data_IF_024344760370
#
_entry.id   IF_024344760370
#
_cell.length_a   1.000
_cell.length_b   1.000
_cell.length_c   1.000
_cell.angle_alpha   90.00
_cell.angle_beta   90.00
_cell.angle_gamma   90.00
#
_symmetry.space_group_name_H-M   'P 1'
#
loop_
_entity.id
_entity.type
_entity.pdbx_description
1 polymer ?
#
# COMPACT_ATOMS: atom_id res chain seq x y z
N UNK A 1 -39.96 -57.24 93.63
CA UNK A 1 -40.23 -55.80 93.28
C UNK A 1 -38.68 -55.94 92.55
N UNK A 2 -38.57 -55.98 90.93
CA UNK A 2 -37.39 -55.89 90.26
C UNK A 2 -37.63 -54.33 89.39
N UNK A 3 -37.23 -53.25 89.40
CA UNK A 3 -37.31 -52.42 88.42
C UNK A 3 -36.47 -52.97 87.35
N UNK A 4 -37.29 -52.62 86.47
CA UNK A 4 -36.22 -52.66 84.86
C UNK A 4 -35.82 -51.31 84.38
N UNK A 5 -35.00 -50.76 84.17
CA UNK A 5 -34.81 -49.28 83.68
C UNK A 5 -34.28 -49.87 82.35
N UNK A 6 -35.45 -49.04 81.44
CA UNK A 6 -35.02 -49.52 80.04
C UNK A 6 -34.04 -47.95 79.60
N UNK A 7 -32.65 -48.50 79.22
CA UNK A 7 -31.99 -47.01 78.89
C UNK A 7 -32.11 -46.99 77.36
N UNK A 8 -32.94 -45.80 76.68
CA UNK A 8 -33.40 -45.79 75.40
C UNK A 8 -32.14 -45.25 74.91
N UNK A 9 -31.35 -45.88 73.56
CA UNK A 9 -30.13 -45.22 73.84
C UNK A 9 -30.50 -43.92 72.19
N UNK A 10 -30.20 -42.92 72.37
CA UNK A 10 -30.51 -41.76 71.48
C UNK A 10 -29.23 -41.62 70.43
N UNK A 11 -29.93 -42.44 69.29
CA UNK A 11 -28.72 -42.72 68.23
C UNK A 11 -28.72 -41.31 67.71
N UNK A 12 -28.34 -39.96 67.99
CA UNK A 12 -27.95 -38.92 67.20
C UNK A 12 -27.21 -38.88 65.93
N UNK A 13 -27.96 -39.31 64.90
CA UNK A 13 -27.85 -38.73 63.68
C UNK A 13 -27.41 -37.49 63.52
N UNK A 14 -25.68 -37.29 63.39
CA UNK A 14 -25.24 -36.28 62.92
C UNK A 14 -25.52 -36.19 61.25
N UNK A 15 -26.79 -35.69 60.91
CA UNK A 15 -26.55 -34.92 59.52
C UNK A 15 -25.32 -34.01 59.43
N UNK A 16 -24.73 -34.35 58.46
CA UNK A 16 -24.06 -33.13 58.28
C UNK A 16 -23.97 -32.86 56.73
N UNK A 17 -25.07 -31.49 57.61
CA UNK A 17 -25.50 -30.45 56.06
C UNK A 17 -24.55 -30.12 56.34
N UNK A 18 -24.01 -29.45 54.60
CA UNK A 18 -22.97 -28.24 54.25
C UNK A 18 -23.48 -27.58 54.84
N UNK A 19 -22.96 -26.48 55.89
CA UNK A 19 -22.93 -25.34 56.29
C UNK A 19 -22.41 -24.26 55.04
N UNK A 20 -23.11 -23.29 54.81
CA UNK A 20 -22.57 -22.29 54.26
C UNK A 20 -21.84 -21.15 55.83
N UNK A 21 -20.93 -21.09 55.68
CA UNK A 21 -20.42 -20.34 56.89
C UNK A 21 -20.76 -18.71 56.78
N UNK A 22 -21.35 -18.30 57.55
CA UNK A 22 -21.69 -16.33 57.35
C UNK A 22 -20.96 -16.44 58.83
N UNK A 23 -19.82 -15.05 58.39
CA UNK A 23 -19.48 -14.19 60.08
C UNK A 23 -20.21 -13.93 60.83
N UNK A 24 -21.63 -12.84 60.13
CA UNK A 24 -22.47 -12.46 60.81
C UNK A 24 -23.79 -12.39 60.15
N UNK A 25 -24.43 -13.52 59.16
CA UNK A 25 -25.56 -13.31 58.36
C UNK A 25 -26.52 -14.96 58.58
N UNK A 26 -27.49 -14.52 58.90
CA UNK A 26 -28.35 -15.48 58.97
C UNK A 26 -28.90 -15.69 56.88
N UNK A 27 -28.55 -17.26 56.45
CA UNK A 27 -28.91 -17.76 54.97
C UNK A 27 -30.61 -17.65 55.43
N UNK A 28 -31.03 -16.64 54.85
CA UNK A 28 -32.57 -16.23 54.84
C UNK A 28 -33.18 -17.32 53.59
N UNK A 29 -34.33 -18.40 54.12
CA UNK A 29 -34.50 -18.90 52.76
C UNK A 29 -35.52 -18.16 51.88
N UNK A 30 -35.57 -18.18 50.68
CA UNK A 30 -36.28 -17.79 49.39
C UNK A 30 -37.58 -17.63 49.31
N UNK A 31 -37.89 -16.65 49.46
CA UNK A 31 -39.61 -16.22 49.67
C UNK A 31 -40.68 -17.06 48.48
N UNK A 32 -39.73 -17.61 47.85
CA UNK A 32 -40.44 -18.37 46.66
C UNK A 32 -40.26 -19.99 46.90
N UNK A 33 -40.81 -20.61 48.07
CA UNK A 33 -40.33 -22.13 47.52
C UNK A 33 -40.50 -23.17 46.62
N UNK A 34 -41.00 -22.18 46.00
CA UNK A 34 -40.67 -23.11 44.09
C UNK A 34 -39.77 -22.95 43.23
N UNK A 35 -38.90 -22.44 43.86
CA UNK A 35 -37.74 -22.23 43.11
C UNK A 35 -35.93 -22.77 43.54
N UNK A 36 -35.74 -23.20 42.53
CA UNK A 36 -34.45 -24.24 43.37
C UNK A 36 -32.87 -22.88 43.11
N UNK A 37 -33.73 -21.84 42.98
CA UNK A 37 -32.52 -20.92 43.14
C UNK A 37 -31.64 -20.49 44.50
N UNK A 38 -30.60 -20.17 44.49
CA UNK A 38 -30.14 -19.74 45.98
C UNK A 38 -29.50 -18.62 45.74
N UNK A 39 -30.05 -17.74 46.57
CA UNK A 39 -29.23 -16.11 47.25
C UNK A 39 -28.76 -15.95 47.59
N UNK A 40 -27.69 -15.00 47.50
CA UNK A 40 -26.40 -14.56 48.63
C UNK A 40 -26.81 -13.04 48.76
N UNK A 41 -27.31 -12.38 49.45
CA UNK A 41 -27.75 -11.02 49.60
C UNK A 41 -28.76 -10.60 49.28
N UNK A 42 -29.68 -11.36 48.67
CA UNK A 42 -31.31 -11.15 48.04
C UNK A 42 -32.14 -12.64 48.31
N UNK A 43 -33.62 -12.05 48.84
CA UNK A 43 -34.36 -13.49 49.04
C UNK A 43 -34.86 -13.77 47.99
N UNK A 44 -35.06 -12.87 46.87
CA UNK A 44 -35.69 -13.11 45.34
C UNK A 44 -34.59 -13.45 44.40
N UNK A 45 -34.21 -14.18 44.30
CA UNK A 45 -33.13 -14.42 43.54
C UNK A 45 -33.61 -15.08 41.88
N UNK A 46 -33.34 -14.23 41.15
CA UNK A 46 -33.95 -14.27 39.69
C UNK A 46 -32.99 -15.50 39.21
N UNK A 47 -31.83 -16.35 39.24
CA UNK A 47 -31.57 -16.79 38.82
C UNK A 47 -31.07 -17.91 39.51
N UNK A 48 -30.34 -19.28 39.21
CA UNK A 48 -30.35 -20.20 39.75
C UNK A 48 -29.30 -20.31 41.10
N UNK A 49 -27.98 -18.92 41.11
CA UNK A 49 -27.39 -18.43 42.11
C UNK A 49 -27.45 -16.97 41.52
N UNK A 50 -27.63 -16.35 42.41
CA UNK A 50 -27.63 -14.84 42.40
C UNK A 50 -27.27 -14.75 43.91
N UNK A 51 -25.90 -13.47 43.58
CA UNK A 51 -24.94 -12.62 44.99
C UNK A 51 -25.28 -11.55 44.46
N UNK A 52 -25.90 -10.45 45.27
CA UNK A 52 -26.64 -9.14 45.75
C UNK A 52 -26.46 -8.81 46.77
N UNK A 53 -25.87 -7.17 46.67
CA UNK A 53 -25.82 -6.23 47.78
C UNK A 53 -25.99 -4.93 47.17
N UNK A 54 -26.35 -4.36 48.09
CA UNK A 54 -26.57 -2.46 47.52
C UNK A 54 -25.16 -2.33 47.43
N UNK A 55 -24.24 -2.36 47.57
CA UNK A 55 -23.06 -1.95 46.84
C UNK A 55 -22.22 -2.29 45.83
N UNK A 56 -23.32 -3.23 44.96
CA UNK A 56 -22.62 -4.58 44.51
C UNK A 56 -22.49 -5.77 44.93
N UNK A 57 -22.87 -6.99 43.95
CA UNK A 57 -22.39 -7.96 44.47
C UNK A 57 -21.22 -8.59 43.99
N UNK A 58 -20.40 -9.58 44.87
CA UNK A 58 -18.91 -9.94 44.89
C UNK A 58 -18.56 -10.96 45.35
N UNK A 59 -18.40 -11.98 43.97
CA UNK A 59 -17.88 -13.85 44.27
C UNK A 59 -16.32 -13.23 44.05
N UNK A 60 -15.80 -14.07 44.86
CA UNK A 60 -14.36 -14.06 45.37
C UNK A 60 -14.02 -15.57 45.05
N UNK A 61 -13.35 -15.70 44.16
CA UNK A 61 -12.39 -17.18 44.22
C UNK A 61 -10.95 -16.78 44.41
N UNK A 62 -10.93 -17.79 45.23
CA UNK A 62 -8.94 -17.73 45.92
C UNK A 62 -9.05 -18.75 46.12
N UNK A 63 -7.55 -18.89 46.01
CA UNK A 63 -7.36 -20.42 46.53
C UNK A 63 -6.07 -20.01 48.01
N UNK A 64 -6.58 -20.75 48.82
CA UNK A 64 -6.00 -20.70 50.55
C UNK A 64 -4.31 -21.62 50.35
N UNK A 65 -3.59 -20.81 49.96
CA UNK A 65 -1.95 -20.83 50.17
C UNK A 65 -1.17 -20.53 48.87
N UNK A 66 0.08 -20.55 48.96
CA UNK A 66 0.49 -20.60 47.66
C UNK A 66 1.86 -21.82 47.27
N UNK A 67 1.56 -22.07 46.39
CA UNK A 67 2.17 -23.22 45.67
C UNK A 67 3.39 -23.17 44.74
N UNK A 68 4.21 -23.21 44.76
CA UNK A 68 5.24 -22.95 43.75
C UNK A 68 5.59 -24.35 43.40
N UNK A 69 4.57 -25.30 43.54
CA UNK A 69 5.14 -26.66 43.17
C UNK A 69 4.34 -26.22 41.00
N UNK A 70 5.25 -26.71 40.46
CA UNK A 70 5.29 -26.82 38.91
C UNK A 70 3.94 -27.51 38.48
N UNK A 71 4.30 -29.01 39.67
CA UNK A 71 2.96 -30.11 39.03
C UNK A 71 2.06 -30.13 39.41
N UNK A 72 1.17 -29.35 40.47
CA UNK A 72 -0.14 -28.84 40.10
C UNK A 72 -0.10 -27.09 40.47
N UNK A 73 -0.23 -26.39 39.54
CA UNK A 73 -0.35 -24.80 40.41
C UNK A 73 -1.67 -24.50 40.90
N UNK A 74 -2.23 -24.05 42.12
CA UNK A 74 -3.42 -23.88 42.22
C UNK A 74 -3.70 -22.55 42.23
N UNK A 75 -4.66 -22.36 40.82
CA UNK A 75 -4.82 -21.07 40.64
C UNK A 75 -6.80 -20.59 41.43
N UNK A 76 -6.80 -19.38 41.26
CA UNK A 76 -8.47 -19.12 40.95
C UNK A 76 -8.65 -19.29 39.98
N UNK A 77 -9.96 -20.10 39.56
CA UNK A 77 -10.21 -20.74 39.20
C UNK A 77 -11.67 -20.74 38.58
N UNK A 78 -12.65 -19.94 37.24
CA UNK A 78 -14.11 -20.49 37.12
C UNK A 78 -13.51 -21.66 36.07
N UNK A 79 -14.23 -23.03 36.20
CA UNK A 79 -14.05 -23.97 35.47
C UNK A 79 -15.70 -24.04 34.64
N UNK A 80 -16.08 -24.26 33.06
CA UNK A 80 -16.66 -24.75 32.49
C UNK A 80 -16.52 -26.37 31.95
N UNK A 81 -17.51 -26.95 32.57
CA UNK A 81 -17.47 -28.60 32.14
C UNK A 81 -18.79 -28.38 31.48
N UNK A 82 -18.58 -30.30 30.43
CA UNK A 82 -19.54 -30.61 29.79
C UNK A 82 -19.55 -32.28 30.19
N UNK A 83 -20.18 -32.94 29.39
CA UNK A 83 -20.64 -34.64 29.41
C UNK A 83 -18.98 -34.89 30.01
N UNK A 84 -19.69 -35.94 31.04
CA UNK A 84 -18.72 -36.62 31.77
C UNK A 84 -17.91 -35.90 33.04
N UNK A 85 -18.63 -34.31 33.07
CA UNK A 85 -17.45 -33.08 33.59
C UNK A 85 -16.34 -33.26 33.31
N UNK A 86 -15.70 -33.35 31.77
CA UNK A 86 -14.53 -33.27 30.95
C UNK A 86 -14.46 -31.55 30.81
N UNK A 87 -13.39 -30.52 31.51
CA UNK A 87 -13.00 -29.21 31.16
C UNK A 87 -13.24 -28.85 29.74
N UNK A 88 -14.49 -27.96 29.47
CA UNK A 88 -14.63 -27.37 28.05
C UNK A 88 -13.73 -25.89 28.19
N UNK A 89 -14.00 -25.16 29.21
CA UNK A 89 -13.56 -24.04 28.92
C UNK A 89 -12.78 -23.59 30.66
N UNK A 90 -11.83 -22.86 31.29
CA UNK A 90 -11.65 -22.10 32.03
C UNK A 90 -10.84 -20.34 31.99
N UNK A 91 -11.50 -20.07 33.26
CA UNK A 91 -10.48 -18.98 33.24
C UNK A 91 -10.25 -18.77 34.36
N UNK A 92 -8.69 -18.37 34.20
CA UNK A 92 -7.98 -18.13 35.82
C UNK A 92 -7.14 -16.95 36.02
N UNK A 93 -6.68 -16.42 36.94
CA UNK A 93 -5.74 -15.53 36.95
C UNK A 93 -4.27 -16.41 37.75
N UNK A 94 -3.46 -15.99 37.16
CA UNK A 94 -1.74 -17.06 37.79
C UNK A 94 -0.92 -15.60 37.85
N UNK A 95 -0.05 -16.54 38.77
CA UNK A 95 0.96 -15.49 39.22
C UNK A 95 2.42 -15.58 38.07
N UNK A 96 2.70 -15.01 37.30
CA UNK A 96 3.70 -14.84 36.69
C UNK A 96 5.43 -15.23 36.90
N UNK A 97 5.60 -14.59 38.25
CA UNK A 97 6.74 -15.53 38.57
C UNK A 97 6.62 -15.56 40.45
N UNK A 98 7.28 -16.51 41.04
CA UNK A 98 6.94 -16.58 42.14
C UNK A 98 7.40 -15.58 43.25
N UNK A 99 6.39 -15.44 43.67
CA UNK A 99 7.13 -14.52 44.98
C UNK A 99 6.71 -12.69 44.27
N UNK A 100 5.73 -12.60 43.30
CA UNK A 100 5.72 -11.18 42.79
C UNK A 100 3.78 -11.11 42.94
N UNK A 101 3.81 -9.85 42.93
CA UNK A 101 2.13 -9.12 42.93
C UNK A 101 1.99 -9.19 41.40
N UNK A 102 2.37 -9.99 40.28
CA UNK A 102 2.58 -10.00 38.95
C UNK A 102 1.50 -10.95 38.52
N UNK A 103 0.29 -10.77 38.37
CA UNK A 103 -0.44 -11.53 37.22
C UNK A 103 -0.90 -11.66 36.35
N UNK A 104 -0.64 -13.28 35.72
CA UNK A 104 -1.25 -13.20 34.08
C UNK A 104 -3.33 -13.18 34.01
N UNK A 105 -4.17 -13.37 33.76
CA UNK A 105 -5.12 -13.44 33.65
C UNK A 105 -5.42 -14.02 31.78
N UNK A 106 -6.03 -14.91 32.36
CA UNK A 106 -6.20 -16.16 30.82
C UNK A 106 -7.60 -16.86 30.93
N UNK A 107 -7.61 -17.06 29.50
CA UNK A 107 -8.97 -17.99 29.32
C UNK A 107 -8.96 -19.26 27.78
N UNK A 108 -7.98 -20.80 28.82
CA UNK A 108 -7.88 -21.42 28.30
C UNK A 108 -9.21 -22.27 27.48
N UNK A 109 -9.20 -23.04 26.45
CA UNK A 109 -10.18 -23.68 25.82
C UNK A 109 -9.77 -25.00 25.06
N UNK A 110 -10.63 -26.44 25.66
CA UNK A 110 -10.05 -27.06 24.97
C UNK A 110 -9.88 -27.41 24.08
N UNK A 111 -8.82 -28.12 23.09
CA UNK A 111 -8.39 -27.99 22.01
C UNK A 111 -8.96 -29.68 21.31
N UNK A 112 -9.69 -30.15 21.68
CA UNK A 112 -10.32 -31.33 21.19
C UNK A 112 -9.28 -32.40 21.36
N UNK A 113 -7.92 -32.49 21.39
CA UNK A 113 -6.75 -33.23 21.16
C UNK A 113 -7.04 -34.33 22.74
N UNK A 114 -7.87 -33.69 23.23
CA UNK A 114 -7.64 -35.24 25.09
C UNK A 114 -9.21 -34.12 25.89
N UNK A 115 -9.37 -35.11 26.31
CA UNK A 115 -10.31 -34.73 27.54
C UNK A 115 -10.08 -33.68 28.61
N UNK A 116 -9.20 -33.24 28.64
CA UNK A 116 -8.47 -32.50 29.34
C UNK A 116 -7.14 -31.47 29.18
N UNK A 117 -7.44 -31.35 27.67
CA UNK A 117 -6.34 -30.64 27.13
C UNK A 117 -6.86 -29.24 26.94
N UNK A 118 -6.52 -28.38 28.08
CA UNK A 118 -6.90 -27.07 27.86
C UNK A 118 -5.66 -26.01 27.19
N UNK A 119 -5.78 -24.94 26.69
CA UNK A 119 -4.72 -24.51 25.60
C UNK A 119 -5.30 -23.12 26.17
N UNK A 120 -3.99 -22.06 26.37
CA UNK A 120 -4.73 -20.83 26.16
C UNK A 120 -4.65 -19.75 25.15
N UNK A 121 -6.02 -19.49 24.91
CA UNK A 121 -6.61 -18.78 23.51
C UNK A 121 -6.16 -17.68 23.71
N UNK A 122 -6.53 -16.86 24.97
CA UNK A 122 -6.39 -15.69 25.36
C UNK A 122 -5.54 -15.12 26.69
N UNK A 123 -4.56 -14.15 26.80
CA UNK A 123 -4.17 -13.67 28.16
C UNK A 123 -3.98 -12.07 28.05
N UNK A 124 -4.04 -11.96 29.24
CA UNK A 124 -3.54 -10.40 29.68
C UNK A 124 -2.42 -10.68 30.60
N UNK A 125 -1.05 -10.31 30.17
CA UNK A 125 -0.03 -10.49 31.14
C UNK A 125 -0.21 -9.18 32.15
N UNK A 126 0.79 -9.40 33.07
CA UNK A 126 1.06 -8.39 34.56
C UNK A 126 1.44 -6.97 33.59
N UNK A 127 2.02 -6.89 32.76
CA UNK A 127 2.25 -5.46 31.72
C UNK A 127 1.48 -5.01 30.97
N UNK A 128 0.37 -5.63 30.91
CA UNK A 128 -0.99 -4.96 30.30
C UNK A 128 -0.65 -5.19 28.73
N UNK A 129 0.37 -5.98 27.92
CA UNK A 129 0.32 -7.12 27.01
C UNK A 129 -0.93 -7.79 26.98
N UNK A 130 -1.59 -8.23 25.48
CA UNK A 130 -2.80 -8.74 25.48
C UNK A 130 -2.26 -9.92 24.03
N UNK A 131 -2.47 -11.14 24.87
CA UNK A 131 -2.22 -11.96 23.56
C UNK A 131 -3.24 -12.92 23.07
N UNK A 132 -3.77 -13.43 22.06
CA UNK A 132 -4.51 -14.04 21.32
C UNK A 132 -4.12 -15.04 20.41
N UNK A 133 -3.67 -16.31 21.20
CA UNK A 133 -2.95 -17.65 20.29
C UNK A 133 -1.76 -17.65 21.09
N UNK A 134 -1.17 -16.57 21.90
CA UNK A 134 0.29 -16.55 22.39
C UNK A 134 0.22 -16.93 23.94
N UNK A 135 0.76 -17.36 24.60
CA UNK A 135 0.95 -16.60 25.84
C UNK A 135 2.66 -15.40 26.50
N UNK A 136 3.02 -15.46 25.12
CA UNK A 136 4.08 -14.60 25.80
C UNK A 136 3.76 -13.19 24.82
N UNK A 137 3.09 -12.43 24.95
CA UNK A 137 2.63 -10.88 24.55
C UNK A 137 4.15 -10.23 24.25
N UNK A 138 4.31 -9.83 23.12
CA UNK A 138 5.28 -8.85 23.11
C UNK A 138 5.01 -7.74 22.65
N UNK A 139 3.50 -7.16 22.22
CA UNK A 139 3.21 -5.76 22.48
C UNK A 139 1.73 -6.09 22.92
N UNK A 140 1.13 -4.95 23.10
CA UNK A 140 0.12 -4.60 23.85
C UNK A 140 -1.05 -5.03 23.37
N UNK A 141 -0.63 -5.73 21.91
CA UNK A 141 -1.68 -6.60 21.38
C UNK A 141 -0.40 -7.45 20.16
N UNK A 142 -0.25 -8.73 20.70
CA UNK A 142 0.30 -9.76 19.97
C UNK A 142 -0.73 -11.13 19.37
N UNK A 143 -0.98 -11.19 18.11
CA UNK A 143 -1.90 -11.76 17.57
C UNK A 143 -1.04 -13.35 16.85
N UNK A 144 -1.00 -14.37 17.44
CA UNK A 144 -0.58 -15.33 16.40
C UNK A 144 -2.26 -15.75 15.58
N UNK A 145 -1.67 -15.31 14.25
CA UNK A 145 -2.72 -15.53 13.08
C UNK A 145 -3.40 -14.53 12.51
N UNK A 146 -4.21 -15.16 11.49
CA UNK A 146 -4.70 -13.79 10.61
C UNK A 146 -6.10 -12.84 11.42
N UNK A 147 -5.66 -11.63 11.07
CA UNK A 147 -6.99 -10.84 11.55
C UNK A 147 -7.75 -10.24 10.45
N UNK A 148 -8.79 -10.23 10.74
CA UNK A 148 -9.91 -10.10 9.65
C UNK A 148 -10.79 -8.45 10.79
N UNK A 149 -10.20 -7.78 10.01
CA UNK A 149 -11.41 -6.38 10.02
C UNK A 149 -12.17 -6.08 8.74
N UNK A 150 -13.43 -5.55 9.08
CA UNK A 150 -14.09 -5.52 8.54
C UNK A 150 -15.46 -5.16 8.72
N UNK A 151 -16.45 -4.93 7.71
CA UNK A 151 -17.74 -4.57 7.81
C UNK A 151 -18.56 -5.57 7.10
N UNK A 152 -19.76 -5.93 7.49
CA UNK A 152 -20.76 -6.64 7.31
C UNK A 152 -21.35 -6.39 5.26
N UNK A 153 -21.09 -4.81 5.27
CA UNK A 153 -22.09 -4.11 4.23
C UNK A 153 -20.42 -3.69 3.17
N UNK A 154 -20.49 -4.49 2.21
CA UNK A 154 -18.75 -4.36 1.60
C UNK A 154 -18.97 -2.90 0.69
N UNK A 155 -19.54 -1.99 0.42
CA UNK A 155 -19.95 -0.55 -0.04
C UNK A 155 -19.96 0.68 1.09
N UNK A 156 -19.93 0.15 2.47
CA UNK A 156 -19.50 0.91 3.72
C UNK A 156 -18.16 0.96 3.80
N UNK A 157 -17.97 2.29 3.62
CA UNK A 157 -16.32 3.19 4.30
C UNK A 157 -16.12 2.69 5.22
N UNK A 158 -15.24 2.09 5.54
CA UNK A 158 -14.29 1.84 6.75
C UNK A 158 -13.02 2.27 7.33
N UNK A 159 -12.68 2.60 8.30
CA UNK A 159 -11.23 2.98 8.95
C UNK A 159 -11.04 2.03 10.11
N UNK A 160 -10.22 0.71 9.14
CA UNK A 160 -10.05 -0.79 10.05
C UNK A 160 -8.75 -0.61 11.01
N UNK A 161 -7.99 0.05 10.80
CA UNK A 161 -6.86 0.35 11.92
C UNK A 161 -6.01 1.45 11.57
N UNK A 162 -5.55 2.39 12.54
CA UNK A 162 -5.31 3.35 12.51
C UNK A 162 -3.67 3.20 13.69
N UNK A 163 -2.87 4.23 13.47
CA UNK A 163 -1.87 4.61 14.18
C UNK A 163 -2.62 5.98 14.77
N UNK A 164 -2.71 6.58 15.93
CA UNK A 164 -3.01 7.71 16.89
C UNK A 164 -1.47 8.30 17.26
N UNK A 165 -1.39 9.61 17.25
CA UNK A 165 -0.53 10.80 17.84
C UNK A 165 -0.63 11.05 19.26
N UNK A 166 0.17 11.93 19.28
CA UNK A 166 -0.34 12.71 21.21
C UNK A 166 -1.64 13.70 20.88
N UNK A 167 -1.39 14.22 20.01
CA UNK A 167 -2.23 15.38 19.26
C UNK A 167 -3.49 15.04 18.84
N UNK A 168 -3.90 13.86 18.93
CA UNK A 168 -5.28 13.11 18.55
C UNK A 168 -5.46 12.41 17.07
N UNK A 169 -4.46 13.11 15.94
CA UNK A 169 -4.22 12.66 14.52
C UNK A 169 -3.56 11.32 14.34
N UNK A 170 -4.61 10.79 13.04
CA UNK A 170 -4.28 9.60 12.82
C UNK A 170 -4.43 9.58 11.48
N UNK A 171 -3.34 8.75 11.16
CA UNK A 171 -3.06 7.83 10.02
C UNK A 171 -3.87 6.65 10.20
N UNK A 172 -4.27 6.44 8.87
CA UNK A 172 -5.57 5.29 8.37
C UNK A 172 -4.96 4.37 7.36
N UNK A 173 -5.74 2.99 7.84
CA UNK A 173 -5.58 1.68 6.84
C UNK A 173 -7.00 1.01 6.79
N UNK A 174 -8.03 1.45 5.79
CA UNK A 174 -9.33 0.95 5.37
C UNK A 174 -10.06 0.83 4.19
N UNK A 175 -10.71 1.21 3.76
CA UNK A 175 -11.70 0.93 2.51
C UNK A 175 -12.71 2.02 2.38
N UNK A 176 -12.81 2.46 0.84
CA UNK A 176 -13.24 3.76 0.97
C UNK A 176 -14.46 3.16 0.27
N UNK A 177 -15.74 4.08 0.85
CA UNK A 177 -17.17 3.62 0.43
C UNK A 177 -17.26 4.22 -0.86
N UNK A 178 -18.39 2.83 -1.40
CA UNK A 178 -19.00 2.31 -2.92
C UNK A 178 -17.85 1.72 -4.01
N UNK A 179 -16.25 1.92 -3.55
CA UNK A 179 -15.69 1.24 -4.63
C UNK A 179 -14.98 0.24 -3.50
N UNK A 180 -14.93 0.24 -2.38
CA UNK A 180 -14.34 -0.88 -1.31
C UNK A 180 -12.46 -0.52 -1.74
N UNK A 181 -12.06 0.24 -2.47
CA UNK A 181 -10.68 0.53 -2.58
C UNK A 181 -10.16 0.82 -1.70
N UNK A 182 -8.90 -0.70 -0.87
CA UNK A 182 -8.44 -0.46 0.11
C UNK A 182 -7.55 0.50 0.01
N UNK A 183 -6.94 1.41 1.09
CA UNK A 183 -6.49 2.46 1.43
C UNK A 183 -5.23 2.68 2.20
N UNK A 184 -4.34 3.29 2.08
CA UNK A 184 -3.02 3.65 3.53
C UNK A 184 -3.29 4.98 3.52
N UNK A 185 -3.21 6.33 4.39
CA UNK A 185 -3.44 7.58 4.14
C UNK A 185 -2.44 7.87 5.41
N UNK A 186 -2.08 9.42 4.97
CA UNK A 186 -1.30 10.34 6.13
C UNK A 186 -2.67 11.36 6.38
N UNK A 187 -3.20 11.60 7.26
CA UNK A 187 -4.06 12.77 7.68
C UNK A 187 -5.43 13.14 7.33
N UNK A 188 -5.35 11.55 6.65
CA UNK A 188 -7.04 11.44 5.83
C UNK A 188 -7.42 10.32 6.48
N UNK A 189 -8.90 10.29 6.26
CA UNK A 189 -9.95 8.85 6.16
C UNK A 189 -10.87 8.63 5.36
N UNK A 190 -11.42 7.43 5.43
CA UNK A 190 -12.98 7.02 4.50
C UNK A 190 -13.80 8.01 5.15
N UNK A 191 -14.68 8.65 4.30
CA UNK A 191 -16.08 8.95 4.37
C UNK A 191 -16.58 8.00 4.45
N UNK A 192 -17.48 7.39 5.57
CA UNK A 192 -18.85 6.44 5.25
C UNK A 192 -19.71 6.89 4.92
N UNK A 193 -19.95 8.00 4.54
CA UNK A 193 -21.38 8.52 4.46
C UNK A 193 -21.63 8.86 3.00
N UNK A 194 -19.83 9.11 2.36
CA UNK A 194 -19.93 9.61 0.65
C UNK A 194 -19.00 8.64 -0.34
N UNK A 195 -20.06 8.34 -1.18
CA UNK A 195 -19.22 7.42 -1.98
C UNK A 195 -17.40 8.18 -2.67
N UNK A 196 -16.72 7.39 -2.57
CA UNK A 196 -15.32 7.68 -2.61
C UNK A 196 -14.60 8.89 -1.56
N UNK A 197 -15.62 9.21 -0.87
CA UNK A 197 -15.27 10.41 -0.18
C UNK A 197 -14.21 10.24 1.08
N UNK A 198 -13.48 11.24 1.70
CA UNK A 198 -12.88 11.26 2.13
C UNK A 198 -12.84 12.46 3.64
N UNK A 199 -12.86 11.92 4.59
CA UNK A 199 -12.30 13.17 5.66
C UNK A 199 -10.79 13.66 6.14
N UNK A 200 -10.86 14.57 6.93
CA UNK A 200 -9.90 15.28 7.62
C UNK A 200 -9.71 13.88 8.73
N UNK A 201 -8.74 13.26 9.07
CA UNK A 201 -8.05 12.48 10.09
C UNK A 201 -7.35 13.55 11.21
N UNK A 202 -7.41 14.54 11.24
CA UNK A 202 -6.42 15.73 11.69
C UNK A 202 -6.72 17.32 11.80
N UNK A 203 -6.77 17.72 13.05
CA UNK A 203 -7.41 19.09 12.97
C UNK A 203 -6.12 20.18 13.08
N UNK A 204 -5.42 20.05 13.45
CA UNK A 204 -4.19 21.14 14.13
C UNK A 204 -2.91 21.55 13.13
N UNK A 205 -2.96 20.57 12.24
CA UNK A 205 -1.60 20.51 11.24
C UNK A 205 -1.57 21.00 10.05
N UNK A 206 -0.84 21.99 9.36
CA UNK A 206 -1.06 22.63 8.11
C UNK A 206 -0.33 21.94 7.36
N UNK A 207 -1.00 20.62 6.51
CA UNK A 207 0.24 19.51 5.45
C UNK A 207 -1.12 19.13 4.67
N UNK A 208 -0.33 18.41 3.82
CA UNK A 208 -1.08 17.85 2.44
C UNK A 208 -1.58 16.35 2.81
N UNK A 209 -2.72 16.37 2.76
CA UNK A 209 -3.06 14.95 3.30
C UNK A 209 -2.75 13.87 1.85
N UNK A 210 -2.19 12.78 2.59
CA UNK A 210 -1.75 12.14 1.09
C UNK A 210 -2.24 10.80 1.20
N UNK A 211 -2.44 9.82 0.54
CA UNK A 211 -3.06 8.44 0.81
C UNK A 211 -2.81 7.89 -0.89
N UNK A 212 -2.08 6.27 -0.18
CA UNK A 212 -2.37 5.36 -1.61
C UNK A 212 -3.81 4.61 -1.41
N UNK A 213 -4.25 3.71 -2.86
CA UNK A 213 -5.71 3.56 -2.92
C UNK A 213 -5.61 2.62 -4.17
N UNK A 214 -6.24 1.40 -3.72
CA UNK A 214 -6.17 0.35 -4.60
C UNK A 214 -7.07 -0.01 -4.59
N UNK A 215 -8.25 -0.52 -6.19
CA UNK A 215 -9.19 -0.93 -6.16
C UNK A 215 -8.93 -1.61 -7.95
N UNK A 216 -10.40 -1.38 -8.62
CA UNK A 216 -10.14 -2.35 -9.69
C UNK A 216 -9.52 -1.40 -11.04
N UNK A 217 -9.27 -0.27 -10.62
CA UNK A 217 -9.22 0.39 -11.98
C UNK A 217 -7.63 1.26 -11.61
N UNK A 218 -6.74 0.64 -10.20
CA UNK A 218 -5.54 0.36 -10.49
C UNK A 218 -4.87 1.05 -8.76
N UNK A 219 -3.41 0.78 -9.06
CA UNK A 219 -2.97 1.52 -7.87
C UNK A 219 -3.11 3.53 -7.84
N UNK A 220 -3.67 3.82 -7.04
CA UNK A 220 -3.70 5.43 -7.01
C UNK A 220 -3.38 6.18 -5.67
N UNK A 221 -2.41 7.07 -6.19
CA UNK A 221 -1.67 8.21 -5.40
C UNK A 221 -2.65 9.21 -5.09
N UNK A 222 -2.45 9.99 -3.82
CA UNK A 222 -3.69 11.33 -3.96
C UNK A 222 -3.04 12.09 -3.07
N UNK A 223 -3.52 13.39 -3.26
CA UNK A 223 -2.69 14.59 -2.33
C UNK A 223 -4.00 15.48 -1.92
N UNK A 224 -4.00 16.06 -1.33
CA UNK A 224 -4.90 17.35 -0.41
C UNK A 224 -4.06 18.58 -1.20
N UNK A 225 -4.48 19.65 -1.28
CA UNK A 225 -3.45 21.12 -0.86
C UNK A 225 -3.40 20.77 0.76
N UNK A 226 -1.95 21.87 1.16
CA UNK A 226 -1.73 22.14 2.15
C UNK A 226 -2.49 22.79 3.05
N UNK A 227 -3.00 22.55 3.65
CA UNK A 227 -4.16 22.97 4.58
C UNK A 227 -4.57 22.95 6.51
N UNK A 228 -5.22 22.91 6.92
CA UNK A 228 -5.82 22.90 8.27
C UNK A 228 -6.80 22.43 7.90
N UNK A 229 -7.34 21.51 8.02
CA UNK A 229 -8.88 21.03 8.24
C UNK A 229 -9.42 20.47 9.28
N UNK A 230 -10.96 20.91 9.80
CA UNK A 230 -10.98 20.30 11.17
C UNK A 230 -11.38 19.10 11.20
N UNK A 231 -11.11 18.11 12.40
CA UNK A 231 -11.44 16.98 12.50
C UNK A 231 -12.77 16.46 11.20
N UNK A 232 -13.17 15.28 11.02
CA UNK A 232 -13.91 14.76 10.51
C UNK A 232 -14.84 15.55 9.96
N UNK A 233 -13.99 16.62 8.48
CA UNK A 233 -14.52 17.73 7.42
C UNK A 233 -14.08 16.85 6.47
N UNK A 234 -14.91 17.22 5.49
CA UNK A 234 -14.73 16.81 3.90
C UNK A 234 -13.04 17.21 2.94
N UNK A 235 -12.25 16.60 2.52
CA UNK A 235 -10.71 16.76 2.09
C UNK A 235 -11.24 16.22 0.62
N UNK A 236 -10.85 17.41 -0.33
CA UNK A 236 -11.11 16.93 -1.60
C UNK A 236 -9.59 16.32 -2.09
N UNK A 237 -9.27 15.32 -2.15
CA UNK A 237 -7.96 14.55 -2.66
C UNK A 237 -8.09 14.08 -4.28
N UNK A 238 -7.15 14.85 -4.67
CA UNK A 238 -6.54 14.66 -6.24
C UNK A 238 -5.84 13.63 -6.45
N UNK A 239 -5.78 12.90 -7.61
CA UNK A 239 -4.76 11.78 -8.23
C UNK A 239 -3.87 12.27 -8.66
N UNK A 240 -2.60 12.40 -8.37
CA UNK A 240 -1.29 12.73 -8.84
C UNK A 240 -0.62 11.49 -9.44
N UNK A 241 -0.83 10.47 -9.49
CA UNK A 241 0.09 9.44 -9.95
C UNK A 241 -1.07 8.42 -10.03
N UNK A 242 -1.49 7.73 -11.33
CA UNK A 242 -2.15 6.40 -11.42
C UNK A 242 -1.33 5.52 -12.70
N UNK A 243 -1.35 4.15 -11.43
CA UNK A 243 -0.90 2.94 -12.24
C UNK A 243 -2.31 2.06 -12.73
N UNK A 244 -2.80 1.62 -13.46
CA UNK A 244 -3.75 1.04 -14.14
C UNK A 244 -3.18 -0.50 -14.66
N UNK A 245 -4.13 -1.69 -14.44
CA UNK A 245 -3.92 -2.55 -14.51
C UNK A 245 -3.56 -3.26 -15.84
N UNK A 246 -3.25 -2.28 -16.93
CA UNK A 246 -3.02 -2.77 -18.60
C UNK A 246 -1.53 -2.29 -18.03
N UNK A 247 -0.79 -1.75 -17.04
CA UNK A 247 0.50 -1.33 -17.49
C UNK A 247 1.11 0.17 -17.30
N UNK A 248 0.10 0.91 -17.71
CA UNK A 248 -0.30 2.43 -17.74
C UNK A 248 -0.07 3.25 -16.95
N UNK A 249 1.11 3.80 -16.67
CA UNK A 249 1.25 5.21 -15.38
C UNK A 249 0.81 6.39 -16.41
N UNK A 250 -0.16 7.07 -15.32
CA UNK A 250 -0.16 8.51 -15.45
C UNK A 250 -0.04 9.51 -14.27
N UNK A 251 1.48 10.22 -14.34
CA UNK A 251 1.65 11.42 -13.85
C UNK A 251 1.43 12.42 -13.89
N UNK A 252 0.40 13.30 -12.91
CA UNK A 252 0.17 14.55 -12.95
C UNK A 252 0.98 15.82 -12.69
N UNK A 253 2.03 15.23 -12.56
CA UNK A 253 3.23 16.48 -12.52
C UNK A 253 4.73 15.70 -13.17
N UNK A 254 5.60 16.93 -13.15
CA UNK A 254 7.07 16.67 -13.54
C UNK A 254 7.69 14.88 -12.82
N UNK A 255 8.44 14.38 -14.01
CA UNK A 255 8.64 13.29 -13.94
C UNK A 255 10.73 13.56 -13.78
N UNK A 256 11.16 13.28 -13.03
CA UNK A 256 12.53 13.38 -12.64
C UNK A 256 13.41 11.95 -12.90
N UNK A 257 14.35 11.57 -13.89
CA UNK A 257 14.89 10.89 -13.37
C UNK A 257 16.36 10.47 -14.04
N UNK A 258 17.07 9.88 -13.08
CA UNK A 258 18.47 8.98 -13.58
C UNK A 258 18.37 9.08 -14.62
N UNK A 259 17.65 7.91 -15.25
CA UNK A 259 17.89 7.49 -16.46
C UNK A 259 16.25 7.01 -16.93
N UNK A 260 16.20 7.08 -18.30
CA UNK A 260 14.84 6.49 -18.91
C UNK A 260 15.38 5.50 -20.20
N UNK A 261 14.96 4.23 -20.03
CA UNK A 261 15.11 3.60 -21.28
C UNK A 261 13.69 3.46 -21.52
N UNK A 262 14.10 3.74 -23.42
CA UNK A 262 12.42 3.60 -24.15
C UNK A 262 12.95 2.24 -25.33
N UNK A 263 12.14 1.22 -24.84
CA UNK A 263 12.16 0.53 -25.85
C UNK A 263 11.30 0.24 -27.24
N UNK A 264 11.36 0.20 -28.54
CA UNK A 264 10.84 0.69 -29.38
C UNK A 264 11.09 -0.04 -30.44
N UNK A 265 10.81 -0.38 -31.05
CA UNK A 265 10.77 -1.45 -32.57
C UNK A 265 9.59 -1.26 -33.95
N UNK A 266 10.36 -1.17 -34.84
CA UNK A 266 11.79 -1.26 -35.23
C UNK A 266 12.33 0.45 -34.97
N UNK A 267 13.48 0.58 -35.13
CA UNK A 267 14.81 1.29 -35.23
C UNK A 267 14.28 2.29 -36.70
N UNK A 268 15.10 3.06 -36.86
CA UNK A 268 15.35 4.24 -38.18
C UNK A 268 15.72 3.40 -39.62
N UNK A 269 16.77 2.37 -38.80
CA UNK A 269 17.77 2.16 -39.78
C UNK A 269 17.24 1.81 -41.29
N UNK A 270 15.46 1.63 -41.88
CA UNK A 270 15.49 1.21 -43.16
C UNK A 270 15.84 2.28 -43.69
N UNK A 271 16.20 3.84 -43.40
CA UNK A 271 16.48 5.15 -44.32
C UNK A 271 17.71 4.09 -45.79
N UNK A 272 18.49 3.50 -44.86
CA UNK A 272 19.56 3.15 -45.41
C UNK A 272 19.53 1.70 -46.78
N UNK A 273 18.73 1.49 -46.23
CA UNK A 273 17.84 0.19 -47.32
C UNK A 273 18.24 0.68 -48.79
N UNK A 274 18.31 -0.43 -49.74
CA UNK A 274 18.28 -0.22 -50.95
C UNK A 274 17.15 0.44 -52.02
N UNK A 275 16.33 0.19 -51.36
CA UNK A 275 14.81 0.49 -52.12
C UNK A 275 14.37 1.78 -50.87
N UNK A 276 14.91 2.37 -50.10
CA UNK A 276 14.19 3.65 -49.85
C UNK A 276 14.07 4.74 -50.83
N UNK A 277 12.90 5.18 -50.32
CA UNK A 277 12.50 6.47 -51.47
C UNK A 277 12.86 7.80 -50.85
N UNK A 278 13.99 7.93 -50.81
CA UNK A 278 14.61 9.30 -49.99
C UNK A 278 13.91 10.33 -50.51
N UNK A 279 13.03 11.42 -50.02
CA UNK A 279 12.60 12.07 -50.57
C UNK A 279 13.30 13.57 -51.51
N UNK A 280 12.33 13.89 -52.77
CA UNK A 280 13.55 15.01 -53.41
C UNK A 280 13.67 16.18 -52.34
N UNK A 281 14.87 17.07 -52.31
CA UNK A 281 14.67 18.68 -51.42
C UNK A 281 13.95 19.50 -51.73
N UNK A 282 13.31 19.62 -53.39
CA UNK A 282 12.28 20.93 -53.60
C UNK A 282 11.30 20.34 -53.27
N UNK A 283 10.61 19.33 -52.99
CA UNK A 283 9.43 18.32 -52.04
C UNK A 283 9.75 18.61 -50.64
N UNK A 284 10.63 18.40 -50.12
CA UNK A 284 11.19 18.84 -48.70
C UNK A 284 11.01 20.73 -48.33
N UNK A 285 11.21 21.16 -49.50
CA UNK A 285 11.23 22.60 -49.76
C UNK A 285 9.86 22.97 -49.81
N UNK A 286 9.42 22.67 -50.48
CA UNK A 286 8.02 23.02 -50.90
C UNK A 286 6.90 22.59 -50.04
N UNK A 287 7.46 21.31 -48.74
CA UNK A 287 6.43 21.05 -48.20
C UNK A 287 6.90 22.11 -46.21
N UNK A 288 7.99 22.37 -46.04
CA UNK A 288 8.20 23.03 -45.10
C UNK A 288 8.51 24.49 -45.52
N UNK A 289 7.53 25.20 -46.08
CA UNK A 289 7.06 26.60 -46.88
C UNK A 289 5.47 26.43 -46.75
N UNK A 290 5.16 25.17 -47.07
CA UNK A 290 3.58 24.92 -46.66
C UNK A 290 2.84 25.10 -45.40
N UNK A 291 3.65 24.02 -44.69
CA UNK A 291 3.38 23.41 -42.99
C UNK A 291 4.13 24.07 -42.08
N UNK A 292 4.78 24.76 -42.61
CA UNK A 292 6.14 25.33 -41.54
C UNK A 292 7.10 23.85 -40.39
N UNK A 293 6.60 22.75 -40.78
CA UNK A 293 7.45 21.31 -40.05
C UNK A 293 8.15 20.81 -41.10
N UNK A 294 9.07 19.64 -40.53
CA UNK A 294 9.64 18.62 -41.24
C UNK A 294 8.11 17.73 -42.31
N UNK A 295 8.40 17.17 -43.04
CA UNK A 295 7.48 15.45 -43.12
C UNK A 295 7.84 15.20 -42.18
N UNK A 296 6.44 14.36 -41.95
CA UNK A 296 6.29 12.96 -40.86
C UNK A 296 6.42 14.04 -39.38
N UNK A 297 6.88 14.37 -39.12
CA UNK A 297 6.78 15.64 -37.73
C UNK A 297 5.36 15.90 -37.31
N UNK A 298 5.21 16.08 -36.41
CA UNK A 298 3.59 16.87 -36.15
C UNK A 298 4.37 18.24 -35.85
N UNK A 299 3.10 18.51 -36.43
CA UNK A 299 3.24 20.00 -36.00
C UNK A 299 3.35 20.50 -34.75
N UNK A 300 4.10 21.77 -34.23
CA UNK A 300 3.97 22.46 -33.13
C UNK A 300 2.37 22.44 -32.27
N UNK A 301 1.61 22.72 -32.93
CA UNK A 301 -0.10 22.75 -32.66
C UNK A 301 -0.53 21.38 -31.82
N UNK A 302 -0.04 20.70 -32.42
CA UNK A 302 -0.48 18.97 -32.30
C UNK A 302 0.07 18.52 -31.50
N UNK A 303 1.88 18.83 -30.81
CA UNK A 303 2.59 18.62 -30.13
C UNK A 303 1.99 19.11 -28.27
N UNK A 304 1.58 20.95 -28.77
CA UNK A 304 1.19 21.19 -27.42
C UNK A 304 -0.27 20.62 -27.28
N UNK A 305 -0.84 19.93 -28.16
CA UNK A 305 -2.57 19.77 -27.49
C UNK A 305 -2.67 18.38 -27.32
N UNK A 306 -1.67 17.33 -27.94
CA UNK A 306 -1.65 16.18 -28.00
C UNK A 306 -0.44 15.21 -26.82
N UNK A 307 0.39 16.61 -27.27
CA UNK A 307 1.73 15.50 -25.96
C UNK A 307 2.65 15.02 -27.41
N UNK A 308 3.56 14.00 -26.57
CA UNK A 308 4.56 13.66 -27.66
C UNK A 308 4.75 12.44 -27.33
N UNK A 309 4.86 11.88 -27.94
CA UNK A 309 4.83 9.80 -27.90
C UNK A 309 6.98 10.06 -28.13
N UNK A 310 7.77 10.25 -27.05
CA UNK A 310 9.31 10.31 -26.41
C UNK A 310 9.86 9.01 -27.47
N UNK A 311 9.54 8.09 -27.57
CA UNK A 311 10.15 7.39 -28.48
C UNK A 311 9.81 7.52 -29.90
N UNK A 312 8.74 7.22 -30.47
CA UNK A 312 8.38 7.60 -31.91
C UNK A 312 9.17 8.41 -32.12
N UNK A 313 9.13 9.99 -31.76
CA UNK A 313 10.13 11.16 -31.52
C UNK A 313 10.74 10.77 -31.57
N UNK A 314 11.58 10.58 -30.86
CA UNK A 314 13.10 10.15 -31.52
C UNK A 314 13.47 9.42 -32.64
N UNK A 315 12.75 8.11 -32.61
CA UNK A 315 12.72 7.24 -34.45
C UNK A 315 12.28 8.53 -35.28
N UNK A 316 11.63 9.30 -35.51
CA UNK A 316 11.41 10.11 -36.52
C UNK A 316 12.35 11.25 -36.53
N UNK A 317 13.26 11.57 -35.48
CA UNK A 317 14.43 12.42 -35.50
C UNK A 317 15.67 11.75 -36.07
N UNK A 318 15.80 10.74 -35.91
CA UNK A 318 16.76 9.73 -36.19
C UNK A 318 16.73 9.87 -37.98
N UNK A 319 15.44 8.69 -38.24
CA UNK A 319 15.21 8.99 -39.71
C UNK A 319 15.74 10.30 -40.70
N UNK A 320 14.87 11.24 -39.78
CA UNK A 320 15.76 13.01 -40.35
C UNK A 320 17.07 13.22 -40.37
N UNK A 321 17.73 12.64 -39.05
CA UNK A 321 19.46 12.73 -39.41
C UNK A 321 19.68 11.48 -40.13
N UNK A 322 19.28 10.82 -40.56
CA UNK A 322 19.71 9.70 -41.29
C UNK A 322 19.59 9.92 -43.10
N UNK A 323 18.26 10.69 -43.23
CA UNK A 323 18.17 11.42 -44.39
C UNK A 323 18.85 12.41 -45.25
N UNK A 324 19.20 13.40 -43.81
CA UNK A 324 20.12 14.22 -43.98
C UNK A 324 21.66 13.76 -44.23
N UNK A 325 22.14 12.98 -43.64
CA UNK A 325 23.18 12.20 -43.81
C UNK A 325 23.15 11.87 -45.53
N UNK A 326 22.43 11.01 -45.81
CA UNK A 326 22.69 10.96 -47.26
C UNK A 326 22.20 12.19 -48.27
N UNK A 327 21.61 13.04 -47.91
CA UNK A 327 21.74 14.40 -48.91
C UNK A 327 22.96 15.33 -48.80
N UNK A 328 23.83 14.74 -47.70
CA UNK A 328 25.30 15.56 -47.94
C UNK A 328 26.41 14.81 -48.03
N UNK A 329 26.31 13.28 -48.31
CA UNK A 329 27.14 12.14 -48.90
C UNK A 329 26.70 12.72 -50.56
N UNK A 330 25.42 13.54 -51.06
CA UNK A 330 25.90 12.74 -52.26
C UNK A 330 26.02 14.20 -52.56
N UNK A 331 25.50 15.39 -52.12
CA UNK A 331 26.17 16.71 -52.12
C UNK A 331 27.81 17.14 -52.46
N UNK A 332 28.70 16.03 -51.00
CA UNK A 332 29.63 16.14 -51.29
C UNK A 332 30.64 15.81 -52.46
N UNK A 333 29.97 14.43 -53.04
CA UNK A 333 29.47 13.84 -54.15
C UNK A 333 30.06 14.90 -55.91
N UNK A 334 28.69 15.56 -55.16
CA UNK A 334 28.31 16.52 -56.58
C UNK A 334 29.77 17.77 -56.16
N UNK A 335 29.56 18.53 -55.17
CA UNK A 335 30.81 18.99 -55.36
C UNK A 335 32.42 18.68 -55.83
N UNK A 336 32.33 17.50 -55.22
CA UNK A 336 34.14 16.50 -55.79
C UNK A 336 33.94 16.41 -57.75
N UNK A 337 32.73 16.84 -57.94
CA UNK A 337 32.51 16.39 -59.54
C UNK A 337 32.58 17.63 -60.07
N UNK A 338 32.50 18.64 -59.42
CA UNK A 338 32.28 20.14 -59.67
C UNK A 338 34.09 20.81 -59.53
N UNK A 339 34.93 20.00 -58.65
CA UNK A 339 35.72 20.62 -58.47
C UNK A 339 36.80 19.93 -59.84
N UNK A 340 36.46 18.87 -59.73
CA UNK A 340 37.12 18.06 -60.83
C UNK A 340 37.11 18.73 -62.49
N UNK A 341 35.71 19.19 -62.53
CA UNK A 341 35.57 19.86 -63.83
C UNK A 341 35.94 20.96 -64.17
N UNK A 342 36.28 21.81 -62.99
CA UNK A 342 36.81 23.40 -62.56
C UNK A 342 38.23 23.22 -63.00
N UNK A 343 39.40 21.72 -62.19
CA UNK A 343 40.33 21.78 -62.61
C UNK A 343 41.09 21.57 -64.10
N UNK A 344 39.36 20.61 -64.88
CA UNK A 344 40.07 20.38 -66.18
C UNK A 344 39.75 21.41 -67.26
N UNK A 345 38.79 22.61 -66.72
CA UNK A 345 38.61 23.87 -67.43
C UNK A 345 39.69 24.56 -67.14
N UNK A 346 40.40 24.97 -65.77
CA UNK A 346 41.75 25.92 -65.75
C UNK A 346 42.81 25.28 -66.84
N UNK A 347 42.80 24.08 -66.76
CA UNK A 347 43.86 23.04 -67.41
C UNK A 347 43.29 23.76 -68.88
N UNK A 348 42.24 23.22 -69.20
CA UNK A 348 42.19 23.98 -70.86
C UNK A 348 42.47 25.35 -70.93
N UNK A 349 41.72 26.35 -70.27
CA UNK A 349 42.19 27.69 -70.36
C UNK A 349 43.82 27.91 -70.86
N UNK A 350 44.58 27.12 -69.56
CA UNK A 350 45.86 27.51 -69.40
C UNK A 350 46.34 26.76 -71.15
N UNK A 351 46.01 25.93 -71.71
CA UNK A 351 46.64 25.37 -72.98
C UNK A 351 45.88 26.18 -73.75
N UNK A 352 44.71 26.59 -73.65
CA UNK A 352 44.25 27.38 -74.93
C UNK A 352 45.10 28.84 -74.97
N UNK A 353 45.43 29.25 -73.52
CA UNK A 353 46.35 30.48 -73.43
C UNK A 353 47.82 30.55 -73.88
N UNK A 354 48.63 29.16 -73.88
CA UNK A 354 49.77 29.19 -74.89
C UNK A 354 49.41 28.73 -76.43
N UNK A 355 48.51 28.08 -76.45
CA UNK A 355 48.09 28.40 -78.51
C UNK A 355 47.99 29.90 -78.72
N UNK A 356 47.73 30.78 -77.93
CA UNK A 356 47.32 32.07 -78.24
C UNK A 356 48.65 32.97 -78.36
N UNK A 357 49.09 32.37 -77.38
CA UNK A 357 50.93 33.18 -77.26
C UNK A 357 51.73 32.40 -78.54
N UNK A 358 51.46 31.35 -78.62
CA UNK A 358 52.15 30.12 -80.19
C UNK A 358 51.51 31.80 -81.37
N UNK A 359 50.26 31.37 -81.93
CA UNK A 359 49.74 32.00 -82.76
C UNK A 359 50.14 33.56 -82.77
N UNK A 360 50.38 34.28 -81.83
CA UNK A 360 50.85 35.59 -81.54
C UNK A 360 52.62 35.76 -82.25
N UNK A 361 53.27 34.86 -81.56
CA UNK A 361 54.71 34.87 -81.95
C UNK A 361 54.60 34.34 -83.93
N UNK A 362 53.48 33.56 -83.70
CA UNK A 362 53.79 32.69 -85.37
C UNK A 362 53.43 34.13 -86.15
N UNK A 363 52.52 35.16 -85.91
CA UNK A 363 52.04 36.13 -86.64
C UNK A 363 53.19 37.16 -86.45
N UNK A 364 54.11 37.86 -85.39
CA UNK A 364 55.16 38.40 -85.30
C UNK A 364 56.13 38.00 -86.38
N UNK A 365 56.77 36.82 -86.43
CA UNK A 365 57.46 36.27 -87.28
C UNK A 365 57.40 36.16 -89.15
N UNK A 366 56.16 35.76 -88.98
CA UNK A 366 55.21 36.13 -90.35
C UNK A 366 55.36 37.76 -90.82
N UNK A 367 54.79 38.65 -90.62
CA UNK A 367 55.11 39.76 -90.12
C UNK A 367 56.02 40.70 -90.79
N UNK A 368 57.31 40.12 -90.05
CA UNK A 368 59.41 40.39 -90.25
C UNK A 368 59.63 39.36 -91.62
N UNK A 369 58.86 38.54 -91.54
CA UNK A 369 59.42 37.88 -92.68
C UNK A 369 58.95 38.52 -94.20
N UNK A 370 57.45 39.20 -94.26
CA UNK A 370 56.61 39.77 -95.33
C UNK A 370 57.23 41.20 -95.30
N UNK A 371 58.17 41.80 -94.34
CA UNK A 371 58.75 42.93 -94.27
C UNK A 371 60.69 42.53 -95.00
N UNK A 372 61.17 41.90 -94.93
CA UNK A 372 62.31 41.58 -95.38
C UNK A 372 62.14 40.77 -96.82
N UNK A 373 61.21 40.53 -97.04
CA UNK A 373 60.88 40.18 -98.95
C UNK A 373 60.19 41.21 -99.60
N UNK A 374 60.52 42.34 -99.41
CA UNK A 374 59.98 44.03 -99.82
C UNK A 374 60.78 44.67 -100.01
N UNK A 375 62.26 44.52 -99.86
CA UNK A 375 63.43 45.00 -100.39
C UNK A 375 64.42 44.36 -101.32
#
# INVERSE_FOLDING_TARGET
MKKSIFIAGLFAAQLTYAQLYTSAGVVTPTSTPASNNVGVGTHEPHSNLEVAAESGGKITISTNGWSASSANPKYPTLEFTGYLNYPKARITATEESGNTNGSRFSILLNDNTGVANLVERFSILQNGNTGIGTSVAREKLDVIGNILAGSTHATAGINAFAIRYENGSLNNWGALRSTAATYMSFGAKADPNTANGWLSSNETLNFSKIAMAMDNDGIRFLSSPSQINPLDTPVTMKEILKVSPNGNALLQGKLEAKELKVTLTPTADFVFAENYDLPKLEAVAQHIKEKKHLPEIASASVMEKEGVNVGEFQIQLLQKIEELTLYVIEQNRQLKSQQDKIDQLEKQNTDLGNSVLEIKQLKDQFLKMKSSATH
#
